data_IF_299848445125
#
_entry.id   IF_299848445125
#
_cell.length_a   1.000
_cell.length_b   1.000
_cell.length_c   1.000
_cell.angle_alpha   90.00
_cell.angle_beta   90.00
_cell.angle_gamma   90.00
#
_symmetry.space_group_name_H-M   'P 1'
#
loop_
_entity.id
_entity.type
_entity.pdbx_description
1 polymer ?
#
# COMPACT_ATOMS: atom_id res chain seq x y z
N UNK A 1 16.72 -9.42 -3.02
CA UNK A 1 15.29 -8.20 -3.39
C UNK A 1 14.17 -8.88 -2.56
N UNK A 2 13.69 -8.59 -1.33
CA UNK A 2 12.94 -8.77 -0.61
C UNK A 2 11.50 -8.32 -1.20
N UNK A 3 10.42 -8.64 -1.61
CA UNK A 3 9.40 -7.63 -1.45
C UNK A 3 8.34 -8.02 -0.65
N UNK A 4 8.54 -8.64 0.57
CA UNK A 4 7.46 -8.75 1.62
C UNK A 4 7.24 -7.33 2.29
N UNK A 5 8.04 -6.91 2.59
CA UNK A 5 7.54 -5.30 2.98
C UNK A 5 6.69 -4.82 1.76
N UNK A 6 7.17 -4.90 0.27
CA UNK A 6 5.89 -4.18 -0.43
C UNK A 6 4.75 -4.78 -0.29
N UNK A 7 4.72 -6.22 0.04
CA UNK A 7 3.67 -6.86 -0.11
C UNK A 7 2.60 -6.84 1.24
N UNK A 8 3.24 -6.37 2.15
CA UNK A 8 2.43 -6.30 3.78
C UNK A 8 2.59 -4.49 3.75
N UNK A 9 2.84 -4.01 3.30
CA UNK A 9 2.63 -2.59 2.96
C UNK A 9 1.64 -2.25 1.96
N UNK A 10 1.51 -2.86 1.14
CA UNK A 10 0.25 -2.56 0.26
C UNK A 10 -1.15 -2.99 0.84
N UNK A 11 -0.74 -4.37 1.12
CA UNK A 11 -2.19 -5.56 1.68
C UNK A 11 -2.57 -4.15 2.78
N UNK A 12 -1.77 -3.55 3.60
CA UNK A 12 -2.29 -2.59 4.93
C UNK A 12 -2.77 -1.46 4.13
N UNK A 13 -2.32 -0.94 3.35
CA UNK A 13 -2.57 0.25 2.38
C UNK A 13 -4.20 -0.28 2.02
N UNK A 14 -4.39 -1.30 1.23
CA UNK A 14 -5.65 -1.74 0.52
C UNK A 14 -6.51 -1.83 2.13
N UNK A 15 -5.82 -2.65 2.83
CA UNK A 15 -6.90 -2.60 4.10
C UNK A 15 -7.50 -1.74 4.59
N UNK A 16 -7.21 -0.18 4.97
CA UNK A 16 -7.49 0.78 5.84
C UNK A 16 -7.85 1.76 4.80
N UNK A 17 -7.73 1.99 3.41
CA UNK A 17 -8.12 3.01 2.29
C UNK A 17 -9.46 2.27 1.82
N UNK A 18 -8.88 0.92 0.97
CA UNK A 18 -10.29 0.15 0.25
C UNK A 18 -11.30 -0.29 0.85
N UNK A 19 -11.08 -1.20 1.86
CA UNK A 19 -12.00 -1.90 2.52
C UNK A 19 -12.48 -1.66 4.22
N UNK A 20 -11.70 -1.58 5.02
CA UNK A 20 -12.45 -0.57 5.90
C UNK A 20 -13.40 0.28 6.16
N UNK A 21 -13.55 1.39 5.07
CA UNK A 21 -14.65 1.99 5.08
C UNK A 21 -15.45 1.05 4.39
N UNK A 22 -15.57 0.34 3.71
CA UNK A 22 -16.83 -0.69 3.56
C UNK A 22 -17.72 -1.28 4.15
N UNK A 23 -16.69 -1.83 5.10
CA UNK A 23 -17.02 -3.15 6.16
C UNK A 23 -18.07 -2.27 7.18
N UNK A 24 -18.40 -0.91 7.67
CA UNK A 24 -19.21 -0.57 7.87
C UNK A 24 -19.23 0.54 8.34
N UNK A 25 -20.64 0.98 9.15
CA UNK A 25 -20.56 2.39 9.17
C UNK A 25 -19.56 2.98 10.65
N UNK A 26 -19.08 1.93 11.75
CA UNK A 26 -18.15 1.95 12.91
C UNK A 26 -16.86 2.36 12.64
N UNK A 27 -16.80 2.25 11.47
CA UNK A 27 -15.34 2.60 11.11
C UNK A 27 -15.31 4.42 10.78
N UNK A 28 -15.72 4.46 9.94
CA UNK A 28 -16.32 5.88 9.69
C UNK A 28 -17.03 6.88 10.66
N UNK A 29 -17.30 6.13 11.75
CA UNK A 29 -17.75 6.69 12.92
C UNK A 29 -16.56 7.27 13.67
N UNK A 30 -15.81 6.06 13.87
CA UNK A 30 -14.31 6.14 14.37
C UNK A 30 -13.23 6.91 13.90
N UNK A 31 -13.27 7.46 12.66
CA UNK A 31 -12.75 8.72 11.44
C UNK A 31 -13.15 10.00 11.94
N UNK A 32 -14.56 9.79 12.21
CA UNK A 32 -15.54 10.86 12.11
C UNK A 32 -15.20 11.48 13.74
N UNK A 33 -15.05 10.56 14.53
CA UNK A 33 -14.72 11.31 15.87
C UNK A 33 -13.45 11.03 16.50
N UNK A 34 -12.51 11.47 15.34
CA UNK A 34 -11.00 11.74 15.47
C UNK A 34 -10.89 13.17 15.58
N UNK A 35 -9.44 13.66 16.60
CA UNK A 35 -9.26 15.08 16.21
C UNK A 35 -8.92 15.43 15.20
N UNK A 36 -9.12 16.83 14.39
CA UNK A 36 -8.91 17.30 13.54
C UNK A 36 -7.47 16.88 13.17
N UNK A 37 -6.03 17.04 13.73
CA UNK A 37 -4.76 16.64 12.88
C UNK A 37 -4.58 15.06 12.74
N UNK A 38 -5.49 14.31 13.42
CA UNK A 38 -5.56 13.08 12.72
C UNK A 38 -6.18 12.40 11.83
N UNK A 39 -7.53 13.24 11.51
CA UNK A 39 -8.43 13.15 10.48
C UNK A 39 -7.43 14.04 8.88
N UNK A 40 -6.79 15.08 9.49
CA UNK A 40 -6.14 15.65 8.11
C UNK A 40 -4.84 14.37 7.80
N UNK A 41 -4.00 14.18 8.44
CA UNK A 41 -3.29 12.47 8.73
C UNK A 41 -3.96 12.03 7.57
N UNK A 42 -4.93 11.02 7.84
CA UNK A 42 -5.80 9.83 7.80
C UNK A 42 -6.40 10.27 5.96
N UNK A 43 -6.44 11.41 5.42
CA UNK A 43 -6.86 12.03 4.36
C UNK A 43 -5.96 12.54 3.64
N UNK A 44 -5.22 12.66 3.78
CA UNK A 44 -4.19 13.36 3.32
C UNK A 44 -2.68 12.03 3.36
N UNK A 45 -2.80 11.09 3.71
CA UNK A 45 -1.85 9.76 3.97
C UNK A 45 -2.60 8.78 2.89
N UNK A 46 -3.94 9.17 2.07
CA UNK A 46 -4.32 8.17 1.24
C UNK A 46 -3.78 7.76 0.00
N UNK A 47 -2.61 8.75 -0.02
CA UNK A 47 -1.59 8.39 -1.03
C UNK A 47 -0.79 7.04 -0.69
N UNK A 48 -1.20 6.19 -1.99
CA UNK A 48 -0.07 4.78 -1.81
C UNK A 48 0.90 4.64 -1.13
N UNK A 49 2.10 6.07 -2.07
CA UNK A 49 3.36 6.34 -1.58
C UNK A 49 3.54 7.38 -0.74
N UNK A 50 2.51 7.74 -0.09
CA UNK A 50 2.77 8.72 1.37
C UNK A 50 2.93 8.02 2.69
N UNK A 51 1.86 7.20 2.62
CA UNK A 51 1.36 5.77 3.42
C UNK A 51 2.49 4.87 3.32
N UNK A 52 3.23 4.21 2.32
CA UNK A 52 3.96 3.74 1.96
C UNK A 52 5.42 3.75 2.07
N UNK A 53 5.93 5.12 2.36
CA UNK A 53 7.10 5.22 2.97
C UNK A 53 6.85 5.11 4.79
N UNK A 54 5.99 5.55 5.14
CA UNK A 54 6.14 6.04 6.51
C UNK A 54 5.95 4.31 7.06
N UNK A 55 4.80 3.49 6.89
CA UNK A 55 4.07 1.94 6.87
C UNK A 55 5.89 0.97 6.55
N UNK A 56 6.66 1.80 5.99
CA UNK A 56 7.88 0.53 5.09
C UNK A 56 8.46 0.91 6.59
N UNK A 57 8.87 1.69 6.99
CA UNK A 57 9.66 2.54 7.72
C UNK A 57 9.49 2.04 8.79
N UNK A 58 8.21 1.85 9.35
CA UNK A 58 7.81 1.18 10.54
C UNK A 58 8.15 -0.27 10.60
N UNK A 59 7.71 -0.99 9.29
CA UNK A 59 7.96 -2.69 9.12
C UNK A 59 9.34 -3.09 9.09
N UNK A 60 10.21 -2.08 8.44
CA UNK A 60 11.62 -1.99 8.67
C UNK A 60 12.32 -2.01 9.93
N UNK A 61 11.71 -0.97 10.84
CA UNK A 61 12.34 -0.81 12.69
C UNK A 61 11.39 -2.28 13.13
N UNK A 62 10.88 -2.75 12.58
CA UNK A 62 9.76 -3.89 13.72
C UNK A 62 10.43 -5.07 12.91
N UNK A 63 10.79 -5.42 12.08
CA UNK A 63 10.98 -6.49 11.23
C UNK A 63 12.67 -6.64 10.72
N UNK A 64 13.20 -6.19 10.35
CA UNK A 64 14.77 -5.71 10.44
C UNK A 64 15.22 -6.03 9.11
N UNK A 65 13.72 -6.19 8.20
CA UNK A 65 13.74 -7.25 7.00
C UNK A 65 14.08 -5.66 5.90
N UNK A 66 14.85 -5.71 4.87
CA UNK A 66 15.15 -4.80 3.91
C UNK A 66 14.53 -5.04 2.53
N UNK A 67 14.02 -4.26 1.47
CA UNK A 67 13.37 -4.60 0.54
C UNK A 67 14.90 -4.35 -0.74
N UNK A 68 15.94 -3.83 -0.56
CA UNK A 68 17.62 -3.80 -1.11
C UNK A 68 18.17 -4.50 -0.31
N UNK A 69 18.32 -5.53 -0.22
CA UNK A 69 19.17 -6.07 0.67
C UNK A 69 21.17 -5.57 0.95
N UNK A 70 21.08 -5.15 -0.66
CA UNK A 70 22.52 -4.22 -1.18
C UNK A 70 22.79 -3.05 0.17
N UNK A 71 21.39 -2.42 0.90
CA UNK A 71 21.44 -1.41 1.58
C UNK A 71 21.71 -1.68 3.07
N UNK A 72 21.83 -3.52 3.11
CA UNK A 72 22.33 -4.26 4.57
C UNK A 72 23.53 -3.90 4.76
N UNK A 73 24.55 -3.60 3.59
CA UNK A 73 25.89 -3.33 3.37
C UNK A 73 26.27 -1.61 2.80
N UNK A 74 26.26 -0.91 3.61
CA UNK A 74 26.12 0.46 2.99
C UNK A 74 27.75 0.40 3.38
N UNK A 75 28.31 1.26 2.77
CA UNK A 75 29.83 1.14 2.94
C UNK A 75 30.33 1.97 4.32
N UNK A 76 31.16 1.86 4.70
CA UNK A 76 31.26 2.53 6.09
C UNK A 76 32.26 3.52 5.94
N UNK A 77 32.84 4.45 5.17
CA UNK A 77 32.72 5.87 4.28
C UNK A 77 31.33 7.08 5.31
N UNK A 78 30.44 6.79 4.97
CA UNK A 78 29.51 7.27 5.58
C UNK A 78 29.08 7.09 7.70
N UNK A 79 29.96 6.18 7.90
CA UNK A 79 30.03 5.87 9.51
C UNK A 79 28.55 5.94 10.18
N UNK A 80 28.02 6.93 10.97
CA UNK A 80 27.23 6.64 12.05
C UNK A 80 25.40 7.07 10.94
N UNK A 81 25.97 7.67 9.72
CA UNK A 81 24.80 8.37 9.07
C UNK A 81 24.48 7.41 7.75
N UNK A 82 25.37 5.70 7.77
CA UNK A 82 25.36 5.27 7.15
C UNK A 82 23.88 4.30 7.55
N UNK A 83 23.32 4.02 8.47
CA UNK A 83 21.55 3.09 8.51
C UNK A 83 20.71 4.04 8.41
N UNK A 84 20.76 6.10 8.96
CA UNK A 84 19.56 6.02 8.54
C UNK A 84 19.18 6.05 7.03
N UNK A 85 20.15 6.78 6.50
CA UNK A 85 20.23 6.37 4.88
C UNK A 85 19.83 5.52 3.95
N UNK A 86 20.58 4.22 4.82
CA UNK A 86 19.66 3.05 4.31
C UNK A 86 18.41 2.85 4.42
N UNK A 87 17.46 2.83 5.37
CA UNK A 87 16.64 2.90 6.03
C UNK A 87 15.55 3.67 5.11
N UNK A 88 15.82 4.93 5.07
CA UNK A 88 15.18 6.26 4.06
C UNK A 88 15.21 5.28 2.78
N UNK A 89 16.49 5.39 2.04
CA UNK A 89 16.07 4.81 0.69
C UNK A 89 15.59 3.51 0.37
N UNK A 90 15.53 2.53 1.39
CA UNK A 90 14.97 1.20 1.30
C UNK A 90 13.11 1.69 1.40
N UNK A 91 12.99 2.50 2.47
CA UNK A 91 11.67 2.81 2.94
C UNK A 91 10.94 3.55 1.35
N UNK A 92 12.20 4.00 0.50
CA UNK A 92 11.31 5.01 -0.77
C UNK A 92 11.50 3.96 -1.62
N UNK A 93 12.40 2.94 -1.74
CA UNK A 93 12.04 1.57 -3.13
C UNK A 93 10.68 0.98 -2.57
N UNK A 94 10.36 0.58 -1.24
CA UNK A 94 9.25 0.43 -0.74
C UNK A 94 7.68 1.02 -1.66
N UNK A 95 8.08 2.30 -1.01
CA UNK A 95 6.88 3.34 -1.31
C UNK A 95 6.79 3.02 -2.46
N UNK A 96 7.64 2.79 -3.37
CA UNK A 96 7.40 3.00 -5.06
C UNK A 96 6.87 1.74 -5.17
N UNK A 97 7.34 0.70 -4.87
CA UNK A 97 6.87 -0.75 -5.10
C UNK A 97 5.33 -1.34 -4.74
N UNK A 98 4.81 -0.31 -3.61
CA UNK A 98 3.64 -0.36 -2.81
C UNK A 98 2.72 0.52 -3.61
N UNK A 99 3.16 1.78 -4.39
CA UNK A 99 2.45 2.78 -5.52
C UNK A 99 2.15 1.75 -6.61
N UNK A 100 3.25 1.54 -7.34
CA UNK A 100 2.87 0.86 -8.30
C UNK A 100 2.15 -1.11 -8.46
N UNK A 101 2.02 -1.26 -7.22
CA UNK A 101 1.29 -2.53 -6.61
C UNK A 101 0.15 -2.22 -6.63
N UNK A 102 -0.56 -0.70 -6.08
CA UNK A 102 -1.24 -0.22 -5.94
C UNK A 102 -2.26 0.10 -7.57
N UNK A 103 -1.67 0.54 -8.34
CA UNK A 103 -1.74 0.99 -9.51
C UNK A 103 -2.11 0.21 -10.41
N UNK A 104 -1.11 -1.25 -10.31
CA UNK A 104 -1.50 -2.36 -11.11
C UNK A 104 -2.50 -2.91 -10.75
N UNK A 105 -3.29 -2.97 -9.71
CA UNK A 105 -4.44 -3.84 -9.08
C UNK A 105 -5.88 -3.08 -9.53
N UNK A 106 -5.86 -1.58 -9.56
CA UNK A 106 -6.78 -0.79 -10.22
C UNK A 106 -6.85 -0.39 -11.63
N UNK A 107 -5.81 -1.00 -12.27
CA UNK A 107 -5.80 -0.98 -13.54
C UNK A 107 -6.24 -2.68 -14.40
N UNK A 108 -6.01 -3.61 -13.25
CA UNK A 108 -6.42 -4.82 -13.92
C UNK A 108 -7.52 -5.27 -13.03
N UNK A 109 -8.15 -4.42 -12.12
CA UNK A 109 -9.23 -4.29 -11.72
C UNK A 109 -10.79 -3.95 -12.69
N UNK A 110 -9.86 -3.27 -13.71
CA UNK A 110 -10.92 -2.07 -14.75
C UNK A 110 -11.22 -3.17 -16.19
N UNK A 111 -10.92 -4.08 -16.46
CA UNK A 111 -10.83 -5.00 -17.59
C UNK A 111 -11.18 -6.27 -17.01
N UNK A 112 -11.03 -6.80 -15.76
CA UNK A 112 -11.59 -7.78 -14.86
C UNK A 112 -13.07 -7.58 -14.52
N UNK A 113 -13.65 -6.42 -14.55
CA UNK A 113 -15.57 -6.02 -14.53
C UNK A 113 -15.70 -5.77 -15.31
N UNK A 114 -15.15 -5.13 -16.68
CA UNK A 114 -15.54 -5.20 -17.83
C UNK A 114 -15.62 -6.71 -18.49
N UNK A 115 -14.83 -7.44 -18.40
CA UNK A 115 -14.73 -8.87 -18.83
C UNK A 115 -16.29 -9.83 -17.93
N UNK A 116 -16.13 -9.84 -16.57
CA UNK A 116 -17.47 -10.13 -15.89
C UNK A 116 -18.83 -9.62 -16.37
N UNK A 117 -18.96 -7.90 -16.33
CA UNK A 117 -20.04 -7.78 -17.14
C UNK A 117 -20.45 -8.12 -18.56
N UNK A 118 -19.51 -8.45 -19.37
CA UNK A 118 -19.61 -8.74 -20.63
C UNK A 118 -19.99 -10.72 -20.41
N UNK A 119 -19.52 -11.17 -19.93
CA UNK A 119 -19.67 -13.00 -19.87
C UNK A 119 -21.15 -12.38 -18.85
N UNK A 120 -21.42 -11.97 -17.88
CA UNK A 120 -23.12 -11.83 -17.42
C UNK A 120 -24.27 -11.23 -18.53
N UNK A 121 -23.90 -10.52 -19.37
CA UNK A 121 -24.75 -10.24 -20.84
C UNK A 121 -24.77 -11.37 -21.60
N UNK A 122 -23.51 -12.08 -21.98
CA UNK A 122 -23.63 -13.04 -22.62
C UNK A 122 -24.61 -14.55 -22.17
N UNK A 123 -24.53 -14.76 -20.64
CA UNK A 123 -25.04 -15.62 -20.26
C UNK A 123 -26.77 -15.17 -19.88
N UNK A 124 -27.38 -14.12 -19.67
CA UNK A 124 -28.83 -13.66 -19.35
C UNK A 124 -28.82 -13.28 -20.83
N UNK A 125 -28.62 -12.91 -21.91
CA UNK A 125 -29.00 -13.52 -23.54
C UNK A 125 -29.48 -14.84 -24.06
N UNK A 126 -28.55 -15.79 -23.34
CA UNK A 126 -28.65 -17.47 -23.43
C UNK A 126 -30.13 -17.87 -23.16
N UNK A 127 -29.99 -17.07 -21.40
CA UNK A 127 -31.34 -18.01 -20.94
C UNK A 127 -32.93 -17.34 -21.26
N UNK A 128 -32.63 -16.23 -22.28
CA UNK A 128 -34.10 -15.77 -22.65
C UNK A 128 -34.35 -16.49 -24.05
N UNK A 129 -33.88 -17.64 -24.76
CA UNK A 129 -33.64 -18.28 -26.03
C UNK A 129 -33.91 -19.91 -25.15
#
# INVERSE_FOLDING_TARGET
MNISLALIGLSLHILIWEKLPDWGNWFNWIVEHLPRPFRYLYDSWSCPYCFGFWVALLLHALTSTYTLESLQHMPNYLGVMSQPVAWVLDSLATALLIMVGSLGLKALAVPAIKGHEMTQAFRSVRKEK
#
